data_IF_275627231190
#
_entry.id   IF_275627231190
#
_cell.length_a   1.000
_cell.length_b   1.000
_cell.length_c   1.000
_cell.angle_alpha   90.00
_cell.angle_beta   90.00
_cell.angle_gamma   90.00
#
_symmetry.space_group_name_H-M   'P 1'
#
loop_
_entity.id
_entity.type
_entity.pdbx_description
1 polymer ?
#
# COMPACT_ATOMS: atom_id res chain seq x y z
N UNK A 1 -12.11 -34.48 -1.21
CA UNK A 1 -12.15 -33.16 -1.21
C UNK A 1 -11.63 -32.24 -1.77
N UNK A 2 -12.82 -31.58 -2.22
CA UNK A 2 -12.29 -30.84 -3.34
C UNK A 2 -11.60 -29.63 -3.20
N UNK A 3 -10.52 -29.45 -3.95
CA UNK A 3 -9.87 -28.44 -3.78
C UNK A 3 -10.26 -27.06 -3.99
N UNK A 4 -11.65 -26.33 -4.35
CA UNK A 4 -12.56 -25.79 -4.18
C UNK A 4 -12.42 -25.47 -2.83
N UNK A 5 -13.04 -26.09 -2.28
CA UNK A 5 -13.76 -26.41 -1.12
C UNK A 5 -12.86 -26.24 0.36
N UNK A 6 -11.82 -27.07 -0.13
CA UNK A 6 -10.31 -26.72 0.96
C UNK A 6 -9.62 -25.03 0.86
N UNK A 7 -9.69 -23.92 -0.71
CA UNK A 7 -9.71 -22.28 -0.37
C UNK A 7 -10.59 -21.89 -0.04
N UNK A 8 -11.75 -22.05 -0.06
CA UNK A 8 -13.40 -21.64 0.48
C UNK A 8 -13.19 -22.13 1.90
N UNK A 9 -13.15 -22.88 2.78
CA UNK A 9 -12.38 -22.96 3.98
C UNK A 9 -11.45 -22.31 4.82
N UNK A 10 -10.68 -22.46 4.28
CA UNK A 10 -9.30 -21.97 4.30
C UNK A 10 -9.57 -19.90 4.90
N UNK A 11 -10.00 -19.78 3.48
CA UNK A 11 -10.32 -18.15 3.16
C UNK A 11 -11.33 -17.64 4.91
N UNK A 12 -12.29 -18.54 4.74
CA UNK A 12 -13.20 -18.46 5.64
C UNK A 12 -12.56 -18.36 7.40
N UNK A 13 -11.62 -19.32 7.36
CA UNK A 13 -10.95 -18.95 8.78
C UNK A 13 -9.91 -18.27 9.35
N UNK A 14 -9.62 -17.98 8.00
CA UNK A 14 -9.03 -16.69 7.57
C UNK A 14 -9.67 -15.21 8.49
N UNK A 15 -10.67 -14.89 7.65
CA UNK A 15 -11.34 -13.87 8.09
C UNK A 15 -11.59 -14.14 9.04
N UNK A 16 -12.06 -14.98 9.84
CA UNK A 16 -12.71 -15.92 11.00
C UNK A 16 -11.22 -15.16 12.44
N UNK A 17 -10.31 -15.26 11.58
CA UNK A 17 -9.33 -15.26 12.48
C UNK A 17 -8.90 -13.71 12.70
N UNK A 18 -9.05 -12.97 11.75
CA UNK A 18 -8.85 -11.45 11.45
C UNK A 18 -10.17 -10.54 12.28
N UNK A 19 -10.95 -11.35 12.65
CA UNK A 19 -12.42 -11.44 13.79
C UNK A 19 -11.93 -11.19 14.52
N UNK A 20 -11.33 -12.77 15.00
CA UNK A 20 -11.07 -12.50 16.25
C UNK A 20 -9.82 -12.00 17.78
N UNK A 21 -9.14 -11.36 16.20
CA UNK A 21 -7.47 -11.02 16.93
C UNK A 21 -8.10 -9.77 17.18
N UNK A 22 -8.77 -8.92 16.60
CA UNK A 22 -8.51 -7.63 17.26
C UNK A 22 -10.21 -7.69 18.68
N UNK A 23 -10.76 -8.45 18.43
CA UNK A 23 -11.82 -9.08 19.81
C UNK A 23 -11.25 -9.30 20.74
N UNK A 24 -9.92 -10.06 20.68
CA UNK A 24 -9.28 -10.66 21.85
C UNK A 24 -7.94 -9.95 21.87
N UNK A 25 -7.50 -8.67 21.37
CA UNK A 25 -6.57 -7.66 21.93
C UNK A 25 -7.98 -6.65 23.30
N UNK A 26 -8.83 -6.39 21.98
CA UNK A 26 -9.79 -5.67 23.12
C UNK A 26 -10.11 -6.57 24.40
N UNK A 27 -9.94 -7.70 24.85
CA UNK A 27 -10.58 -8.84 25.60
C UNK A 27 -8.99 -8.32 26.24
N UNK A 28 -7.91 -8.32 26.01
CA UNK A 28 -6.90 -8.83 26.72
C UNK A 28 -6.04 -7.28 27.68
N UNK A 29 -6.73 -6.55 27.48
CA UNK A 29 -6.41 -4.77 27.99
C UNK A 29 -4.92 -5.12 27.80
N UNK A 30 -4.41 -5.03 26.76
CA UNK A 30 -3.39 -4.84 26.19
C UNK A 30 -3.18 -2.96 26.77
N UNK A 31 -2.10 -2.45 27.85
CA UNK A 31 -1.55 -1.27 28.11
C UNK A 31 -0.83 0.16 26.75
N UNK A 32 -0.65 -0.86 25.80
CA UNK A 32 0.29 -0.49 24.74
C UNK A 32 -0.50 -0.17 23.72
N UNK A 33 -0.49 1.23 23.72
CA UNK A 33 -1.69 1.70 22.23
C UNK A 33 -1.52 1.39 21.23
N UNK A 34 0.13 1.65 20.89
CA UNK A 34 0.87 1.16 19.64
C UNK A 34 0.81 0.14 19.06
N UNK A 35 1.15 -0.79 20.16
CA UNK A 35 0.63 -2.41 19.68
C UNK A 35 -0.94 -2.45 19.63
N UNK A 36 -2.19 -1.95 20.07
CA UNK A 36 -3.64 -2.20 19.93
C UNK A 36 -3.32 -1.74 18.69
N UNK A 37 -3.53 -0.56 18.06
CA UNK A 37 -3.32 0.07 16.64
C UNK A 37 -2.39 -0.63 15.89
N UNK A 38 -1.82 -1.48 15.94
CA UNK A 38 -0.83 -2.43 14.46
C UNK A 38 -1.87 -3.60 14.73
N UNK A 39 -2.68 -3.92 15.49
CA UNK A 39 -3.34 -5.16 15.54
C UNK A 39 -5.09 -4.79 14.89
N UNK A 40 -5.34 -3.70 15.45
CA UNK A 40 -6.65 -3.43 14.55
C UNK A 40 -6.58 -3.01 13.28
N UNK A 41 -5.34 -2.18 12.55
CA UNK A 41 -5.08 -1.40 11.54
C UNK A 41 -4.56 -2.93 10.69
N UNK A 42 -3.92 -3.86 11.04
CA UNK A 42 -3.53 -5.31 10.53
C UNK A 42 -4.28 -6.05 9.67
N UNK A 43 -5.38 -6.14 11.33
CA UNK A 43 -6.83 -6.97 10.68
C UNK A 43 -7.87 -6.10 9.72
N UNK A 44 -7.80 -5.18 10.02
CA UNK A 44 -8.82 -4.04 8.81
C UNK A 44 -7.85 -4.13 7.50
N UNK A 45 -6.79 -4.60 7.63
CA UNK A 45 -6.06 -4.35 5.52
C UNK A 45 -5.98 -5.82 5.71
N UNK A 46 -5.86 -7.32 6.15
CA UNK A 46 -6.37 -8.55 6.08
C UNK A 46 -7.39 -8.72 5.72
N UNK A 47 -8.76 -8.24 6.74
CA UNK A 47 -9.71 -7.94 6.20
C UNK A 47 -10.27 -7.88 4.36
N UNK A 48 -9.75 -6.74 3.73
CA UNK A 48 -9.45 -5.88 2.73
C UNK A 48 -9.01 -6.69 1.09
N UNK A 49 -7.67 -7.47 2.09
CA UNK A 49 -7.07 -8.45 0.97
C UNK A 49 -8.14 -9.86 0.70
N UNK A 50 -8.67 -10.24 2.24
CA UNK A 50 -9.58 -11.58 2.13
C UNK A 50 -11.09 -11.05 1.29
N UNK A 51 -11.27 -10.09 1.10
CA UNK A 51 -12.54 -9.24 0.29
C UNK A 51 -12.54 -9.64 -1.11
N UNK A 52 -11.24 -9.16 -1.09
CA UNK A 52 -10.28 -9.16 -2.66
C UNK A 52 -10.45 -10.68 -3.33
N UNK A 53 -9.51 -11.41 -2.18
CA UNK A 53 -9.49 -12.80 -2.45
C UNK A 53 -10.84 -13.77 -2.67
N UNK A 54 -11.94 -13.29 -2.00
CA UNK A 54 -13.24 -13.94 -2.23
C UNK A 54 -13.51 -13.65 -3.25
N UNK A 55 -13.55 -11.98 -4.07
CA UNK A 55 -14.82 -11.48 -5.17
C UNK A 55 -13.44 -12.32 -6.56
N UNK A 56 -12.10 -12.86 -6.66
CA UNK A 56 -11.74 -13.49 -7.81
C UNK A 56 -12.15 -14.60 -7.07
N UNK A 57 -12.41 -15.53 -6.09
CA UNK A 57 -12.58 -16.89 -5.74
C UNK A 57 -13.95 -17.16 -6.37
N UNK A 58 -14.67 -16.44 -6.37
CA UNK A 58 -16.09 -16.03 -6.88
C UNK A 58 -16.32 -15.93 -8.45
N UNK A 59 -15.82 -15.13 -9.05
CA UNK A 59 -15.16 -15.09 -11.03
C UNK A 59 -15.00 -16.48 -10.96
N UNK A 60 -13.75 -17.20 -10.51
CA UNK A 60 -12.94 -18.48 -10.99
C UNK A 60 -14.05 -19.53 -10.77
N UNK A 61 -15.07 -19.60 -9.66
CA UNK A 61 -16.01 -20.40 -9.72
C UNK A 61 -17.18 -20.29 -10.60
N UNK A 62 -17.44 -19.22 -11.09
CA UNK A 62 -18.21 -18.87 -11.93
C UNK A 62 -18.30 -19.15 -13.54
N UNK A 63 -16.70 -19.47 -14.17
CA UNK A 63 -16.14 -19.59 -15.23
C UNK A 63 -15.81 -20.94 -15.49
N UNK A 64 -15.83 -21.89 -14.89
CA UNK A 64 -14.94 -23.09 -14.98
C UNK A 64 -13.46 -23.67 -15.03
N UNK A 65 -12.75 -22.87 -14.34
CA UNK A 65 -11.39 -22.62 -15.03
C UNK A 65 -10.11 -23.02 -13.61
N UNK A 66 -11.15 -23.72 -12.35
CA UNK A 66 -10.22 -23.73 -11.32
C UNK A 66 -8.81 -24.54 -11.76
N UNK A 67 -7.91 -23.96 -12.10
CA UNK A 67 -6.28 -24.51 -11.92
C UNK A 67 -6.01 -24.50 -10.32
N UNK A 68 -5.91 -26.08 -9.76
CA UNK A 68 -5.19 -25.99 -8.37
C UNK A 68 -3.79 -25.32 -8.32
N UNK A 69 -3.27 -25.08 -9.52
CA UNK A 69 -1.78 -23.87 -9.38
C UNK A 69 -2.10 -22.45 -8.77
N UNK A 70 -3.64 -22.06 -8.74
CA UNK A 70 -3.82 -20.84 -8.36
C UNK A 70 -3.81 -21.05 -6.21
N UNK A 71 -3.83 -22.42 -6.16
CA UNK A 71 -4.15 -22.16 -4.66
C UNK A 71 -2.70 -21.49 -3.75
N UNK A 72 -1.57 -21.43 -4.18
CA UNK A 72 -0.39 -20.92 -3.44
C UNK A 72 -0.31 -19.62 -3.73
N UNK A 73 -1.25 -18.78 -4.45
CA UNK A 73 -1.66 -17.20 -4.83
C UNK A 73 -2.66 -17.15 -3.70
N UNK A 74 -3.80 -17.54 -3.39
CA UNK A 74 -4.97 -17.61 -2.42
C UNK A 74 -4.35 -17.28 -0.97
N UNK A 75 -3.19 -18.02 -1.06
CA UNK A 75 -2.22 -18.71 0.72
C UNK A 75 -1.48 -17.56 0.79
N UNK A 76 -0.80 -16.57 -0.18
CA UNK A 76 0.15 -15.51 0.20
C UNK A 76 -0.74 -14.86 -0.08
N UNK A 77 -1.95 -14.16 -0.72
CA UNK A 77 -3.06 -12.86 -0.58
C UNK A 77 -2.66 -12.35 0.71
N UNK A 78 -3.59 -13.05 1.67
CA UNK A 78 -3.92 -12.28 2.78
C UNK A 78 -2.45 -11.74 3.76
N UNK A 79 -1.25 -12.90 3.55
CA UNK A 79 -0.53 -12.16 4.28
C UNK A 79 0.25 -11.24 4.37
N UNK A 80 0.42 -10.61 2.64
CA UNK A 80 0.98 -9.89 1.67
C UNK A 80 -0.09 -8.64 1.99
N UNK A 81 -1.56 -8.56 2.42
CA UNK A 81 -2.41 -8.09 2.95
C UNK A 81 -2.30 -7.32 4.14
N UNK A 82 -2.01 -7.95 4.87
CA UNK A 82 -1.76 -7.97 6.54
C UNK A 82 -0.14 -6.47 6.36
N UNK A 83 0.92 -7.03 5.91
CA UNK A 83 1.71 -6.36 5.95
C UNK A 83 1.49 -5.04 5.35
N UNK A 84 0.69 -5.29 3.74
CA UNK A 84 0.68 -3.83 3.59
C UNK A 84 -0.25 -2.73 4.34
N UNK A 85 -1.23 -3.36 5.20
CA UNK A 85 -2.06 -2.52 6.11
C UNK A 85 -1.04 -2.15 7.11
N UNK A 86 -0.50 -2.61 7.48
CA UNK A 86 0.52 -2.45 8.31
C UNK A 86 1.44 -1.38 7.68
N UNK A 87 1.68 -1.52 6.76
CA UNK A 87 2.75 -0.39 5.88
C UNK A 87 2.21 0.89 5.87
N UNK A 88 1.34 0.75 5.53
CA UNK A 88 -0.18 1.94 5.57
C UNK A 88 0.05 3.21 6.72
N UNK A 89 0.24 1.76 7.75
CA UNK A 89 -0.10 2.78 9.21
C UNK A 89 1.61 3.88 9.11
N UNK A 90 2.64 2.73 9.03
CA UNK A 90 3.49 3.56 8.93
C UNK A 90 4.35 4.77 8.03
N UNK A 91 4.16 4.08 6.88
CA UNK A 91 4.06 5.71 5.98
C UNK A 91 3.09 6.93 6.83
N UNK A 92 1.57 6.64 7.28
CA UNK A 92 1.18 7.65 7.92
C UNK A 92 1.94 8.61 9.13
N UNK A 93 2.14 7.43 9.98
CA UNK A 93 2.86 7.86 11.20
C UNK A 93 4.07 8.51 10.95
N UNK A 94 5.00 8.03 9.90
CA UNK A 94 5.81 8.70 9.32
C UNK A 94 6.14 10.15 8.76
N UNK A 95 5.44 10.12 8.67
CA UNK A 95 4.88 11.42 7.63
C UNK A 95 4.80 11.18 6.12
N UNK A 96 5.33 10.45 5.71
CA UNK A 96 5.41 10.19 4.12
C UNK A 96 4.48 10.15 3.18
N UNK A 97 3.63 9.35 3.97
CA UNK A 97 2.17 9.83 3.22
C UNK A 97 1.40 10.74 4.10
N UNK A 98 0.83 11.74 3.81
CA UNK A 98 0.18 12.88 4.54
C UNK A 98 -1.35 12.93 3.95
N UNK A 99 -2.49 12.55 4.07
CA UNK A 99 -3.46 13.13 4.04
C UNK A 99 -4.13 14.26 4.40
N UNK A 100 -4.50 14.93 3.86
CA UNK A 100 -4.90 16.24 4.65
C UNK A 100 -6.62 16.07 4.86
N UNK A 101 -6.32 15.81 6.33
CA UNK A 101 -7.82 15.92 6.96
C UNK A 101 -7.68 16.82 8.00
N UNK A 102 -8.24 17.96 7.39
CA UNK A 102 -8.90 19.07 8.81
C UNK A 102 -9.67 18.80 10.05
N UNK A 103 -9.80 17.83 10.05
CA UNK A 103 -10.88 17.07 11.64
C UNK A 103 -9.94 17.06 12.95
N UNK A 104 -10.32 18.16 13.92
CA UNK A 104 -9.92 17.81 15.15
C UNK A 104 -9.94 16.30 15.46
N UNK A 105 -8.92 15.39 15.55
CA UNK A 105 -8.30 14.22 15.47
C UNK A 105 -8.79 13.27 16.87
N UNK A 106 -9.50 13.31 17.74
CA UNK A 106 -9.39 12.16 18.76
C UNK A 106 -9.03 11.31 18.38
N UNK A 107 -8.38 10.46 19.64
CA UNK A 107 -7.35 9.26 19.18
C UNK A 107 -8.40 8.10 18.71
N UNK A 108 -9.59 8.04 18.86
CA UNK A 108 -10.54 7.15 18.73
C UNK A 108 -10.98 7.34 17.26
N UNK A 109 -10.75 8.75 16.65
CA UNK A 109 -11.11 8.72 15.45
C UNK A 109 -9.89 8.54 14.38
N UNK A 110 -8.80 9.03 14.49
CA UNK A 110 -7.52 8.49 14.07
C UNK A 110 -6.82 7.18 13.62
N UNK A 111 -7.30 6.17 14.82
CA UNK A 111 -7.62 5.05 14.50
C UNK A 111 -8.45 4.10 13.54
N UNK A 112 -9.14 4.74 13.71
CA UNK A 112 -10.70 4.53 12.47
C UNK A 112 -9.99 4.79 11.11
N UNK A 113 -9.48 5.82 10.74
CA UNK A 113 -8.92 6.30 9.64
C UNK A 113 -7.78 5.65 9.33
N UNK A 114 -7.00 5.19 10.13
CA UNK A 114 -5.62 4.16 9.86
C UNK A 114 -6.37 2.84 9.28
N UNK A 115 -7.73 2.05 10.16
CA UNK A 115 -7.65 1.03 9.76
C UNK A 115 -8.78 1.15 8.49
N UNK A 116 -9.68 2.26 8.09
CA UNK A 116 -9.91 2.62 6.69
C UNK A 116 -8.82 2.32 5.65
N UNK A 117 -7.86 2.94 5.81
CA UNK A 117 -6.93 3.06 4.77
C UNK A 117 -5.78 2.00 4.53
N UNK A 118 -5.70 1.41 5.75
CA UNK A 118 -5.24 -0.36 5.82
C UNK A 118 -5.66 -1.22 4.88
N UNK A 119 -7.41 -1.49 5.30
CA UNK A 119 -8.60 -1.92 4.38
C UNK A 119 -8.49 -1.51 2.84
N UNK A 120 -8.19 -0.53 3.05
CA UNK A 120 -8.51 -0.04 1.59
C UNK A 120 -6.96 -0.77 0.60
N UNK A 121 -5.92 -0.32 1.50
CA UNK A 121 -4.39 -0.79 0.55
C UNK A 121 -4.48 -2.63 0.46
N UNK A 122 -4.94 -3.13 1.29
CA UNK A 122 -5.48 -4.74 1.43
C UNK A 122 -6.36 -5.13 0.14
N UNK A 123 -7.78 -4.18 0.20
CA UNK A 123 -8.73 -4.43 -0.68
C UNK A 123 -8.04 -3.58 -2.43
N UNK A 124 -7.12 -3.01 -3.04
CA UNK A 124 -6.57 -2.26 -4.12
C UNK A 124 -5.37 -2.19 -3.78
N UNK A 125 -4.50 -3.34 -3.81
CA UNK A 125 -3.27 -3.23 -3.48
C UNK A 125 -2.69 -2.86 -5.16
N UNK A 126 -2.86 -2.70 -5.61
CA UNK A 126 -2.35 -2.30 -6.88
C UNK A 126 -2.18 -0.79 -7.46
N UNK A 127 -3.37 -0.11 -7.07
CA UNK A 127 -3.65 1.36 -6.42
C UNK A 127 -2.90 1.85 -5.39
N UNK A 128 -2.37 0.93 -4.66
CA UNK A 128 -1.75 1.37 -3.17
C UNK A 128 0.14 0.75 -3.71
N UNK A 129 0.04 0.21 -4.43
CA UNK A 129 1.64 -0.24 -4.94
C UNK A 129 1.64 0.84 -5.81
N UNK A 130 1.39 1.81 -6.71
CA UNK A 130 1.36 2.46 -7.89
C UNK A 130 1.46 3.87 -6.88
N UNK A 131 1.40 4.34 -5.55
CA UNK A 131 0.96 5.42 -4.44
C UNK A 131 2.41 5.29 -3.78
N UNK A 132 2.97 3.94 -3.39
CA UNK A 132 4.10 3.82 -2.83
C UNK A 132 5.90 4.10 -3.82
N UNK A 133 5.10 3.71 -4.89
CA UNK A 133 5.91 4.09 -5.73
C UNK A 133 6.29 5.54 -6.34
N UNK A 134 5.37 6.11 -6.05
CA UNK A 134 5.13 7.94 -6.60
C UNK A 134 5.78 8.27 -5.38
N UNK A 135 5.77 7.80 -4.36
CA UNK A 135 6.32 8.31 -2.80
C UNK A 135 7.83 8.00 -2.92
N UNK A 136 8.29 7.02 -3.53
CA UNK A 136 9.61 6.39 -3.53
C UNK A 136 10.44 7.39 -4.53
N UNK A 137 9.80 7.28 -5.37
CA UNK A 137 10.42 8.38 -6.59
C UNK A 137 10.55 9.51 -6.25
N UNK A 138 9.56 10.55 -5.62
CA UNK A 138 9.58 11.71 -4.51
C UNK A 138 10.52 11.53 -3.80
N UNK A 139 10.69 10.91 -2.64
CA UNK A 139 11.72 11.11 -1.80
C UNK A 139 13.44 10.18 -2.22
N UNK A 140 13.20 9.83 -3.08
CA UNK A 140 14.96 9.32 -3.90
C UNK A 140 14.91 10.85 -5.14
N UNK A 141 14.38 10.85 -5.89
CA UNK A 141 14.61 12.06 -6.73
C UNK A 141 14.97 13.77 -5.98
N UNK A 142 14.34 13.94 -4.80
CA UNK A 142 14.79 15.17 -4.12
C UNK A 142 15.90 14.97 -3.98
N UNK A 143 16.72 14.11 -3.81
CA UNK A 143 18.32 13.53 -3.58
C UNK A 143 18.78 14.25 -4.60
N UNK A 144 18.34 13.91 -6.14
CA UNK A 144 19.02 14.10 -7.66
C UNK A 144 19.37 15.65 -7.78
N UNK A 145 18.18 16.51 -6.84
CA UNK A 145 18.12 17.65 -7.61
C UNK A 145 19.25 18.93 -6.92
N UNK A 146 20.15 17.98 -6.33
CA UNK A 146 21.84 19.04 -5.64
C UNK A 146 22.79 18.59 -6.73
N UNK A 147 22.48 18.97 -8.03
CA UNK A 147 23.44 19.71 -8.68
C UNK A 147 23.10 20.33 -9.86
N UNK A 148 23.15 21.75 -9.62
CA UNK A 148 23.21 22.89 -10.33
C UNK A 148 24.10 23.12 -11.22
N UNK A 149 25.16 22.24 -11.67
CA UNK A 149 26.18 22.35 -12.70
C UNK A 149 26.89 21.74 -13.56
N UNK A 150 25.84 21.44 -15.17
CA UNK A 150 26.45 20.81 -16.39
C UNK A 150 25.84 20.69 -16.89
N UNK A 151 24.37 21.93 -17.34
CA UNK A 151 23.65 22.21 -18.20
C UNK A 151 23.78 23.28 -18.61
N UNK A 152 24.32 24.60 -18.72
CA UNK A 152 24.52 25.74 -18.46
C UNK A 152 25.98 26.13 -19.94
N UNK A 153 26.48 25.10 -20.04
CA UNK A 153 28.02 25.93 -20.95
C UNK A 153 28.04 24.81 -22.40
N UNK A 154 27.04 24.72 -23.17
CA UNK A 154 27.04 23.82 -24.21
C UNK A 154 26.25 25.46 -25.19
N UNK A 155 25.27 25.95 -24.98
CA UNK A 155 24.77 26.69 -25.90
C UNK A 155 25.54 28.29 -26.29
N UNK A 156 26.14 29.10 -25.44
CA UNK A 156 27.19 29.99 -25.12
C UNK A 156 28.26 29.62 -25.94
N UNK A 157 28.90 29.04 -26.27
CA UNK A 157 30.43 28.49 -26.76
C UNK A 157 29.89 28.48 -28.76
N UNK A 158 28.45 28.21 -29.11
CA UNK A 158 28.13 27.99 -30.50
C UNK A 158 27.72 29.57 -30.64
N UNK A 159 26.61 30.21 -29.92
CA UNK A 159 26.64 31.68 -30.31
C UNK A 159 27.66 32.70 -30.21
N UNK A 160 29.20 32.59 -29.28
CA UNK A 160 29.75 33.44 -29.86
C UNK A 160 31.20 32.84 -30.69
N UNK A 161 31.07 31.47 -31.86
CA UNK A 161 31.66 31.55 -32.80
C UNK A 161 30.91 31.94 -33.65
N UNK A 162 29.91 32.03 -33.92
CA UNK A 162 29.29 32.54 -35.13
C UNK A 162 29.06 34.32 -35.41
N UNK A 163 29.30 35.02 -34.00
CA UNK A 163 29.13 36.61 -33.81
C UNK A 163 30.99 36.77 -34.37
N UNK A 164 32.02 36.19 -34.22
CA UNK A 164 33.56 36.16 -34.76
C UNK A 164 33.09 35.99 -36.49
N UNK A 165 32.04 35.26 -36.99
CA UNK A 165 32.56 34.76 -38.66
C UNK A 165 31.71 35.81 -39.51
N UNK A 166 30.92 37.07 -39.01
CA UNK A 166 30.19 37.81 -39.51
C UNK A 166 30.56 39.41 -39.43
N UNK A 167 31.68 40.24 -39.85
CA UNK A 167 32.55 41.19 -40.26
C UNK A 167 31.69 41.67 -41.79
N UNK A 168 30.36 42.64 -41.37
CA UNK A 168 29.78 43.29 -42.38
C UNK A 168 29.53 42.84 -43.06
N UNK A 169 28.44 43.44 -43.47
CA UNK A 169 27.53 44.16 -44.53
C UNK A 169 26.78 45.39 -44.36
#
# INVERSE_FOLDING_TARGET
MNCKTFVGIYLLIVILLFCLVPVFVFYSYIDNDLVRTLFYVGASGGIGGTVYSIRGFYQNTGGETFKPNWIWWYIFRPIISVVSGVFVYFLIVGGLMSISNNTDVTFSKGVMFYCALAFLAGFSFTRFMGKVESISENVFSESEHVNPSAKDNKDTTQNNRNEIENPGT
#
